data_IF_643042203309
#
_entry.id   IF_643042203309
#
_cell.length_a   1.000
_cell.length_b   1.000
_cell.length_c   1.000
_cell.angle_alpha   90.00
_cell.angle_beta   90.00
_cell.angle_gamma   90.00
#
_symmetry.space_group_name_H-M   'P 1'
#
loop_
_entity.id
_entity.type
_entity.pdbx_description
1 polymer ?
#
# COMPACT_ATOMS: atom_id res chain seq x y z
N UNK A 1 2.09 8.92 10.75
CA UNK A 1 0.71 9.13 9.92
C UNK A 1 1.50 8.67 9.01
N UNK A 2 0.54 7.18 8.61
CA UNK A 2 0.53 7.23 6.90
C UNK A 2 -0.56 7.20 5.97
N UNK A 3 -0.63 7.38 4.93
CA UNK A 3 -1.89 7.65 4.58
C UNK A 3 -1.65 6.77 2.52
N UNK A 4 -2.64 6.16 2.21
CA UNK A 4 -2.48 5.74 0.51
C UNK A 4 -3.45 6.36 -0.16
N UNK A 5 -3.20 6.58 -1.13
CA UNK A 5 -4.12 7.52 -2.21
C UNK A 5 -3.60 6.26 -3.58
N UNK A 6 -5.20 6.18 -4.03
CA UNK A 6 -5.01 5.49 -5.33
C UNK A 6 -5.77 4.34 -5.38
N UNK A 7 -6.25 4.24 -4.37
CA UNK A 7 -7.90 3.01 -3.91
C UNK A 7 -8.74 3.36 -4.23
N UNK A 8 -8.98 4.54 -4.79
CA UNK A 8 -10.65 5.04 -4.44
C UNK A 8 -11.23 4.75 -5.70
N UNK A 9 -11.06 3.79 -6.89
CA UNK A 9 -11.81 3.47 -7.80
C UNK A 9 -11.92 2.43 -7.76
N UNK A 10 -11.41 1.43 -6.96
CA UNK A 10 -10.91 0.00 -6.33
C UNK A 10 -9.93 -0.78 -6.93
N UNK A 11 -9.86 -2.16 -6.05
CA UNK A 11 -8.16 -2.68 -6.34
C UNK A 11 -7.83 -3.05 -7.73
N UNK A 12 -6.71 -3.43 -8.89
CA UNK A 12 -6.69 -3.54 -9.60
C UNK A 12 -5.14 -4.15 -9.26
N UNK A 13 -4.93 -5.32 -10.24
CA UNK A 13 -3.42 -5.80 -9.97
C UNK A 13 -2.72 -5.27 -10.24
N UNK A 14 -1.49 -5.23 -9.83
CA UNK A 14 -0.02 -4.27 -10.46
C UNK A 14 -0.26 -3.19 -10.36
N UNK A 15 -1.40 -2.25 -9.60
CA UNK A 15 -1.77 -0.46 -9.59
C UNK A 15 -0.63 0.17 -8.85
N UNK A 16 -0.35 0.77 -9.19
CA UNK A 16 -0.01 2.03 -8.59
C UNK A 16 -0.39 2.74 -7.45
N UNK A 17 0.19 2.73 -6.40
CA UNK A 17 -0.68 3.83 -5.33
C UNK A 17 0.46 4.59 -4.66
N UNK A 18 -0.24 5.95 -4.46
CA UNK A 18 1.06 6.93 -3.42
C UNK A 18 0.99 6.67 -2.04
N UNK A 19 1.96 6.21 -0.98
CA UNK A 19 1.92 6.72 -0.02
C UNK A 19 2.42 7.59 1.00
N UNK A 20 1.82 8.38 1.53
CA UNK A 20 1.95 9.87 2.34
C UNK A 20 2.56 9.68 3.61
N UNK A 21 3.28 9.64 3.82
CA UNK A 21 3.94 9.09 5.11
C UNK A 21 4.09 10.38 6.06
N UNK A 22 4.48 10.74 7.02
CA UNK A 22 3.96 11.80 7.84
C UNK A 22 5.08 11.58 9.62
N UNK A 23 6.11 12.19 9.60
CA UNK A 23 6.84 11.42 10.72
C UNK A 23 6.67 12.69 11.13
N UNK A 24 7.09 11.95 12.87
CA UNK A 24 6.71 13.04 14.46
C UNK A 24 7.40 14.59 13.93
N UNK A 25 8.47 14.84 13.38
CA UNK A 25 9.19 16.10 12.72
C UNK A 25 8.58 16.34 12.07
N UNK A 26 6.92 16.48 11.78
CA UNK A 26 6.34 17.27 10.29
C UNK A 26 6.45 16.66 8.96
N UNK A 27 7.93 16.39 8.91
CA UNK A 27 7.69 16.49 7.87
C UNK A 27 6.80 15.02 6.77
N UNK A 28 6.61 15.42 5.72
CA UNK A 28 5.47 14.68 5.06
C UNK A 28 6.80 14.42 3.60
N UNK A 29 6.67 12.80 3.29
CA UNK A 29 7.03 12.50 2.25
C UNK A 29 6.17 11.25 1.46
N UNK A 30 6.10 11.60 0.26
CA UNK A 30 5.20 11.25 -0.84
C UNK A 30 6.31 10.31 -1.98
N UNK A 31 5.58 8.73 -1.81
CA UNK A 31 6.21 7.84 -2.39
C UNK A 31 5.27 6.66 -3.04
N UNK A 32 5.80 6.71 -4.33
CA UNK A 32 4.57 5.96 -5.22
C UNK A 32 5.60 4.18 -5.13
N UNK A 33 3.97 3.41 -4.81
CA UNK A 33 4.24 2.12 -4.25
C UNK A 33 3.56 1.11 -5.62
N UNK A 34 4.08 -0.24 -5.44
CA UNK A 34 3.62 -0.91 -6.52
C UNK A 34 2.47 -1.94 -5.64
N UNK A 35 0.87 -2.27 -6.31
CA UNK A 35 0.48 -3.17 -5.32
C UNK A 35 0.75 -4.41 -5.89
N UNK A 36 1.01 -5.51 -4.99
CA UNK A 36 1.75 -6.93 -5.09
C UNK A 36 0.47 -7.78 -5.71
N UNK A 37 -0.39 -7.32 -5.99
CA UNK A 37 -2.12 -8.61 -6.24
C UNK A 37 -1.35 -8.79 -7.66
N UNK A 38 -1.12 -9.86 -7.68
CA UNK A 38 -0.40 -10.99 -9.17
C UNK A 38 -1.06 -11.76 -10.01
N UNK A 39 -2.47 -11.77 -9.21
CA UNK A 39 -3.21 -12.77 -9.37
C UNK A 39 -4.30 -12.65 -9.39
N UNK A 40 -5.63 -13.09 -10.14
CA UNK A 40 -7.20 -12.93 -10.11
C UNK A 40 -7.52 -13.33 -9.14
N UNK A 41 -6.73 -14.49 -8.48
CA UNK A 41 -7.37 -15.30 -7.14
C UNK A 41 -7.25 -14.66 -6.09
N UNK A 42 -5.66 -14.08 -6.26
CA UNK A 42 -5.39 -13.12 -4.80
C UNK A 42 -6.25 -11.90 -4.90
N UNK A 43 -6.71 -11.10 -5.66
CA UNK A 43 -7.73 -10.21 -5.85
C UNK A 43 -9.20 -10.58 -5.19
N UNK A 44 -9.53 -12.16 -4.98
CA UNK A 44 -10.93 -12.71 -4.93
C UNK A 44 -10.69 -12.89 -3.06
N UNK A 45 -9.37 -13.15 -2.96
CA UNK A 45 -8.71 -13.33 -1.50
C UNK A 45 -8.91 -11.99 -1.00
N UNK A 46 -8.38 -10.73 -1.43
CA UNK A 46 -8.78 -9.52 -0.87
C UNK A 46 -10.12 -9.10 -0.50
N UNK A 47 -10.79 -9.03 -1.81
CA UNK A 47 -12.53 -9.27 -1.82
C UNK A 47 -13.30 -9.95 -0.53
N UNK A 48 -12.79 -10.84 -0.10
CA UNK A 48 -13.83 -12.17 1.02
C UNK A 48 -13.53 -12.03 2.36
N UNK A 49 -12.21 -10.87 2.67
CA UNK A 49 -12.32 -10.33 4.25
C UNK A 49 -10.32 -10.81 4.57
N UNK A 50 -9.86 -10.51 3.74
CA UNK A 50 -8.37 -9.82 3.75
C UNK A 50 -7.38 -10.49 4.14
N UNK A 51 -6.15 -10.88 3.84
CA UNK A 51 -4.51 -11.24 4.55
C UNK A 51 -3.89 -10.19 5.32
N UNK A 52 -4.60 -8.75 4.93
CA UNK A 52 -4.11 -7.39 5.34
C UNK A 52 -4.37 -6.90 6.68
N UNK A 53 -4.27 -7.00 7.68
CA UNK A 53 -4.16 -6.22 8.60
C UNK A 53 -2.57 -6.11 8.89
N UNK A 54 -2.34 -5.18 8.72
CA UNK A 54 -0.71 -4.77 8.56
C UNK A 54 0.26 -5.10 7.47
N UNK A 55 0.51 -4.09 6.43
CA UNK A 55 1.08 -4.00 5.56
C UNK A 55 2.17 -2.18 6.41
N UNK A 56 2.68 -2.61 7.61
CA UNK A 56 3.72 -2.05 8.29
C UNK A 56 4.77 -2.53 8.28
N UNK A 57 5.83 -3.24 7.51
CA UNK A 57 7.35 -3.76 7.75
C UNK A 57 7.62 -3.92 6.47
N UNK A 58 8.90 -3.57 6.92
CA UNK A 58 9.77 -3.74 5.36
C UNK A 58 10.01 -2.56 4.29
N UNK A 59 10.31 -1.32 4.81
CA UNK A 59 10.95 -0.50 4.13
C UNK A 59 12.05 -0.18 5.12
N UNK A 60 12.70 -0.73 5.98
CA UNK A 60 13.52 -0.29 6.85
C UNK A 60 15.05 -0.99 6.45
N UNK A 61 15.70 -0.80 5.72
CA UNK A 61 16.72 -1.60 4.78
C UNK A 61 17.59 -0.66 3.79
N UNK A 62 18.04 0.86 3.81
CA UNK A 62 18.89 0.80 3.50
C UNK A 62 20.16 1.30 4.18
N UNK A 63 21.03 0.63 3.85
CA UNK A 63 22.10 1.11 4.50
C UNK A 63 22.59 2.31 3.50
#
# INVERSE_FOLDING_TARGET
>A
MFDLSGLEQGIQPRQAVTLTARSPDERTRQLPLLLRIDTPVEMEYYRHGGILPKCVAAAAGGQ
#
